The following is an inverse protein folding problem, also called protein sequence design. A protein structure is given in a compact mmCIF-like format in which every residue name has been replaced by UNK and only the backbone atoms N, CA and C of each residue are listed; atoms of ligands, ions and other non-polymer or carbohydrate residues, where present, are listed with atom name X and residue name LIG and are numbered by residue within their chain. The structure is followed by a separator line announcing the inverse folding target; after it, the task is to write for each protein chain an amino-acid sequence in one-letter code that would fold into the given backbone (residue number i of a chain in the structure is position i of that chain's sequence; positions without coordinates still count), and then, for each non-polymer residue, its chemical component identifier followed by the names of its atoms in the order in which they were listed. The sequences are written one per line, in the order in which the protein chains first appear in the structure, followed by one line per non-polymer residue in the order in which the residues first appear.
data_IF_942601126077
#
_entry.id   IF_942601126077
#
_cell.length_a   1.000
_cell.length_b   1.000
_cell.length_c   1.000
_cell.angle_alpha   90.00
_cell.angle_beta   90.00
_cell.angle_gamma   90.00
#
_symmetry.space_group_name_H-M   'P 1'
#
loop_
_entity.id
_entity.type
_entity.pdbx_description
1 polymer ?
#
# COMPACT_ATOMS: atom_id res chain seq x y z
N UNK A 1 -49.10 -20.94 -3.65
CA UNK A 1 -48.14 -21.52 -2.43
C UNK A 1 -47.07 -20.56 -2.56
N UNK A 2 -46.76 -19.52 -2.18
CA UNK A 2 -45.09 -18.46 -1.76
C UNK A 2 -44.20 -19.35 -0.74
N UNK A 3 -43.54 -20.06 -1.38
CA UNK A 3 -42.51 -20.61 -0.31
C UNK A 3 -41.39 -19.33 -0.27
N UNK A 4 -41.55 -19.14 1.26
CA UNK A 4 -40.45 -18.36 1.70
C UNK A 4 -39.06 -18.25 1.80
N UNK A 5 -38.39 -17.27 0.74
CA UNK A 5 -36.62 -17.42 0.74
C UNK A 5 -36.10 -16.33 1.21
N UNK A 6 -36.94 -15.70 2.30
CA UNK A 6 -36.89 -14.60 2.57
C UNK A 6 -35.34 -14.52 3.88
N UNK A 7 -34.47 -15.57 4.65
CA UNK A 7 -33.40 -15.48 5.15
C UNK A 7 -32.26 -16.27 4.32
N UNK A 8 -31.73 -15.43 3.17
CA UNK A 8 -30.58 -16.04 2.98
C UNK A 8 -29.74 -14.54 3.47
N UNK A 9 -28.57 -14.71 4.38
CA UNK A 9 -27.17 -14.21 4.89
C UNK A 9 -26.20 -13.57 3.81
N UNK A 10 -26.90 -12.90 2.42
CA UNK A 10 -26.80 -12.62 1.50
C UNK A 10 -25.90 -10.90 1.89
N UNK A 11 -26.30 -10.39 2.59
CA UNK A 11 -25.81 -9.05 2.69
C UNK A 11 -24.36 -8.56 3.42
N UNK A 12 -24.00 -9.16 4.06
CA UNK A 12 -22.40 -9.41 4.45
C UNK A 12 -21.03 -9.39 3.73
N UNK A 13 -21.52 -10.24 3.14
CA UNK A 13 -20.35 -10.76 1.74
C UNK A 13 -19.72 -9.49 1.16
N UNK A 14 -20.79 -8.89 0.56
CA UNK A 14 -20.29 -7.55 -0.39
C UNK A 14 -19.44 -6.63 0.55
N UNK A 15 -19.81 -5.92 1.54
CA UNK A 15 -18.94 -5.44 2.35
C UNK A 15 -17.97 -6.03 3.01
N UNK A 16 -17.34 -7.12 3.48
CA UNK A 16 -16.94 -7.54 3.66
C UNK A 16 -15.66 -7.30 2.75
N UNK A 17 -16.05 -7.82 1.59
CA UNK A 17 -15.15 -7.98 -0.14
C UNK A 17 -14.80 -6.45 -0.26
N UNK A 18 -15.83 -5.35 -0.16
CA UNK A 18 -15.22 -4.15 -0.71
C UNK A 18 -13.94 -3.64 0.82
N UNK A 19 -14.25 -4.41 1.90
CA UNK A 19 -13.43 -3.85 3.03
C UNK A 19 -11.82 -4.54 3.00
N UNK A 20 -11.63 -5.43 2.51
CA UNK A 20 -10.40 -6.12 2.02
C UNK A 20 -9.97 -5.59 0.67
N UNK A 21 -10.63 -4.94 -0.02
CA UNK A 21 -10.16 -4.40 -1.49
C UNK A 21 -9.55 -3.02 -0.81
N UNK A 22 -10.24 -2.55 0.11
CA UNK A 22 -10.16 -0.90 0.41
C UNK A 22 -8.70 -1.18 1.04
N UNK A 23 -8.79 -1.99 1.99
CA UNK A 23 -7.31 -2.33 2.61
C UNK A 23 -6.11 -2.86 1.97
N UNK A 24 -6.02 -3.50 1.07
CA UNK A 24 -5.45 -3.49 -0.62
C UNK A 24 -4.99 -2.33 -1.13
N UNK A 25 -5.62 -1.81 -1.14
CA UNK A 25 -5.61 -0.19 -2.20
C UNK A 25 -4.70 0.81 -0.97
N UNK A 26 -4.90 0.61 -0.03
CA UNK A 26 -4.55 1.47 0.95
C UNK A 26 -2.90 1.45 1.44
N UNK A 27 -2.70 -0.72 1.67
CA UNK A 27 -1.23 -0.82 1.95
C UNK A 27 -0.86 -0.95 0.39
N UNK A 28 -0.94 -0.94 -0.55
CA UNK A 28 -1.00 -0.54 -1.75
C UNK A 28 -0.23 0.95 -2.08
N UNK A 29 -1.27 2.10 -1.88
CA UNK A 29 -0.71 3.26 -1.78
C UNK A 29 0.09 3.81 -0.33
N UNK A 30 0.03 2.79 0.39
CA UNK A 30 1.49 3.16 1.48
C UNK A 30 2.67 2.70 1.24
N UNK A 31 2.11 1.57 0.72
CA UNK A 31 4.09 1.43 0.17
C UNK A 31 4.56 2.34 -1.05
N UNK A 32 4.07 2.25 -2.58
CA UNK A 32 4.01 3.94 -2.99
C UNK A 32 4.52 5.16 -2.69
N UNK A 33 3.74 5.20 -1.96
CA UNK A 33 4.77 6.78 -1.22
C UNK A 33 5.64 6.86 -0.32
N UNK A 34 5.52 5.68 0.09
CA UNK A 34 7.02 5.26 0.69
C UNK A 34 8.28 5.13 0.13
N UNK A 35 8.21 4.47 -1.24
CA UNK A 35 8.96 4.14 -2.11
C UNK A 35 8.99 5.40 -2.79
N UNK A 36 8.39 6.19 -3.29
CA UNK A 36 8.58 7.38 -3.70
C UNK A 36 9.17 8.52 -3.11
N UNK A 37 8.97 8.93 -1.91
CA UNK A 37 9.54 9.43 -0.97
C UNK A 37 10.94 9.46 -0.63
N UNK A 38 11.60 7.80 -0.78
CA UNK A 38 12.73 7.26 -0.54
C UNK A 38 13.52 7.59 -1.48
N UNK A 39 12.89 7.48 -2.65
CA UNK A 39 13.79 8.17 -4.04
C UNK A 39 13.99 9.85 -4.26
N UNK A 40 13.07 10.42 -4.07
CA UNK A 40 13.32 11.52 -3.96
C UNK A 40 14.02 12.50 -2.47
N UNK A 41 14.34 11.20 -1.81
CA UNK A 41 15.73 11.76 -1.14
C UNK A 41 17.08 11.61 -1.08
N UNK A 42 16.95 10.41 -1.56
CA UNK A 42 18.31 9.54 -2.72
C UNK A 42 18.63 10.63 -3.65
N UNK A 43 17.40 11.00 -4.30
CA UNK A 43 17.85 12.40 -5.07
C UNK A 43 18.40 13.81 -4.55
N UNK A 44 17.71 13.92 -3.33
CA UNK A 44 18.35 14.97 -2.66
C UNK A 44 20.22 15.06 -2.39
N UNK A 45 20.36 13.50 -1.79
CA UNK A 45 21.62 13.35 -1.49
C UNK A 45 22.62 13.44 -2.66
N UNK A 46 21.81 12.98 -3.45
CA UNK A 46 22.63 12.95 -5.06
C UNK A 46 23.51 14.91 -4.85
N UNK A 47 22.24 15.44 -4.64
CA UNK A 47 22.48 16.84 -5.16
C UNK A 47 23.32 17.30 -4.10
N UNK A 48 23.38 16.90 -2.98
CA UNK A 48 24.62 17.63 -1.84
C UNK A 48 25.63 16.68 -2.20
N UNK A 49 25.83 15.83 -3.03
CA UNK A 49 27.13 14.97 -2.70
C UNK A 49 27.18 14.19 -1.30
N UNK A 50 26.15 13.79 -1.07
CA UNK A 50 26.64 13.01 0.67
C UNK A 50 26.28 11.36 0.28
N UNK A 51 27.42 10.74 0.11
CA UNK A 51 27.71 9.49 -0.18
C UNK A 51 27.30 8.55 0.95
N UNK A 52 27.05 9.05 1.49
CA UNK A 52 27.00 8.06 3.02
C UNK A 52 25.11 8.03 3.36
N UNK A 53 24.77 8.88 3.08
CA UNK A 53 23.18 9.32 3.35
C UNK A 53 22.80 8.48 2.13
N UNK A 54 22.99 8.82 0.79
CA UNK A 54 23.14 7.75 -0.55
C UNK A 54 23.17 6.32 -0.44
N UNK A 55 23.89 6.15 0.18
CA UNK A 55 24.43 4.36 0.64
C UNK A 55 23.27 4.12 1.37
N UNK A 56 23.15 4.20 2.51
CA UNK A 56 22.03 3.89 3.59
C UNK A 56 20.69 4.13 2.67
N UNK A 57 20.37 5.13 2.34
CA UNK A 57 18.70 5.07 1.67
C UNK A 57 18.36 4.55 0.66
N UNK A 58 19.63 4.22 0.27
CA UNK A 58 19.64 2.85 -1.37
C UNK A 58 19.53 1.34 -0.83
N UNK A 59 19.98 1.17 -0.09
CA UNK A 59 19.90 -0.03 1.43
C UNK A 59 18.28 -0.04 1.29
N UNK A 60 17.83 0.74 2.09
CA UNK A 60 16.69 0.87 2.81
C UNK A 60 15.79 0.59 1.26
N UNK A 61 15.83 1.68 0.50
CA UNK A 61 14.92 1.14 -1.01
C UNK A 61 15.21 -0.22 -1.40
N UNK A 62 16.01 -1.07 -1.23
CA UNK A 62 16.30 -2.18 -1.71
C UNK A 62 15.68 -3.66 -0.80
N UNK A 63 15.50 -2.79 0.28
CA UNK A 63 15.12 -4.06 1.31
C UNK A 63 13.16 -3.50 1.44
N UNK A 64 12.77 -2.85 0.61
CA UNK A 64 11.44 -2.10 0.29
C UNK A 64 10.51 -2.37 -0.60
N UNK A 65 11.96 -2.93 -1.74
CA UNK A 65 11.60 -2.86 -3.88
C UNK A 65 11.73 -4.61 -3.53
#
# INVERSE_FOLDING_TARGET
MKKNLLNSPQKSNGKVLDALFAEMILDKAIAEFRKAQLKEEIDRTLLMKNKEEFLKLSSELKQIS
#
